data_IF_084724594051
#
_entry.id   IF_084724594051
#
_cell.length_a   1.000
_cell.length_b   1.000
_cell.length_c   1.000
_cell.angle_alpha   90.00
_cell.angle_beta   90.00
_cell.angle_gamma   90.00
#
_symmetry.space_group_name_H-M   'P 1'
#
loop_
_entity.id
_entity.type
_entity.pdbx_description
1 polymer ?
#
# COMPACT_ATOMS: atom_id res chain seq x y z
N UNK A 1 25.36 -10.88 17.05
CA UNK A 1 25.81 -9.73 16.33
C UNK A 1 25.62 -10.25 14.77
N UNK A 2 24.50 -9.48 13.73
CA UNK A 2 24.31 -8.29 14.16
C UNK A 2 22.49 -8.40 13.49
N UNK A 3 22.16 -6.89 13.76
CA UNK A 3 20.51 -7.40 13.46
C UNK A 3 19.54 -7.58 12.05
N UNK A 4 18.94 -8.52 12.98
CA UNK A 4 17.13 -8.69 11.61
C UNK A 4 17.03 -6.79 11.76
N UNK A 5 17.29 -5.71 11.27
CA UNK A 5 16.43 -4.33 11.02
C UNK A 5 16.69 -4.18 10.04
N UNK A 6 15.30 -4.36 8.72
CA UNK A 6 15.18 -3.38 8.65
C UNK A 6 15.17 -1.85 8.41
N UNK A 7 15.74 -2.06 6.95
CA UNK A 7 15.84 -0.50 6.05
C UNK A 7 14.79 0.35 6.79
N UNK A 8 14.93 1.21 7.91
CA UNK A 8 13.99 2.14 8.34
C UNK A 8 13.96 3.36 7.03
N UNK A 9 13.21 2.75 5.91
CA UNK A 9 12.86 3.69 4.84
C UNK A 9 11.53 4.07 5.45
N UNK A 10 11.88 5.87 5.02
CA UNK A 10 10.55 6.63 5.30
C UNK A 10 9.54 6.27 4.31
N UNK A 11 8.40 6.12 4.90
CA UNK A 11 6.90 5.38 3.76
C UNK A 11 6.72 6.59 2.81
N UNK A 12 6.85 7.80 3.62
CA UNK A 12 5.75 9.28 3.36
C UNK A 12 7.02 9.08 1.85
N UNK A 13 8.59 9.50 1.95
CA UNK A 13 9.53 9.71 1.45
C UNK A 13 9.19 9.00 -0.38
N UNK A 14 9.14 7.84 -0.05
CA UNK A 14 9.34 6.57 -0.89
C UNK A 14 7.73 6.51 -1.75
N UNK A 15 6.79 6.73 -0.99
CA UNK A 15 5.47 6.86 -1.57
C UNK A 15 5.66 8.11 -2.67
N UNK A 16 6.07 9.27 -2.21
CA UNK A 16 5.87 10.37 -3.00
C UNK A 16 7.05 10.10 -4.44
N UNK A 17 8.23 9.23 -4.08
CA UNK A 17 8.93 9.02 -4.75
C UNK A 17 8.43 7.74 -6.07
N UNK A 18 8.03 6.92 -5.88
CA UNK A 18 7.69 5.84 -6.57
C UNK A 18 6.18 5.63 -6.99
N UNK A 19 5.67 6.40 -6.75
CA UNK A 19 4.89 5.90 -6.67
C UNK A 19 4.06 6.99 -8.53
N UNK A 20 4.79 7.71 -9.00
CA UNK A 20 4.62 8.15 -10.27
C UNK A 20 3.43 9.69 -9.80
N UNK A 21 3.97 10.40 -8.85
CA UNK A 21 2.72 11.33 -8.01
C UNK A 21 1.45 10.16 -7.63
N UNK A 22 0.98 9.42 -8.42
CA UNK A 22 -0.38 8.71 -7.91
C UNK A 22 -0.74 8.52 -6.16
N UNK A 23 0.23 8.45 -5.50
CA UNK A 23 -0.44 8.14 -4.32
C UNK A 23 0.75 9.04 -3.07
N UNK A 24 0.09 9.83 -2.15
CA UNK A 24 0.53 10.52 -1.32
C UNK A 24 0.27 9.53 0.07
N UNK A 25 1.25 9.31 1.10
CA UNK A 25 0.73 8.90 2.45
C UNK A 25 1.19 10.20 3.73
N UNK A 26 0.22 10.29 4.07
CA UNK A 26 0.18 11.88 5.15
C UNK A 26 0.67 10.79 6.54
N UNK A 27 1.78 10.83 7.38
CA UNK A 27 1.82 10.47 8.31
C UNK A 27 1.28 11.22 9.81
N UNK A 28 0.62 12.39 9.49
CA UNK A 28 0.08 12.83 10.49
C UNK A 28 -1.33 12.75 10.47
N UNK A 29 -1.81 13.00 9.78
CA UNK A 29 -3.44 12.55 9.06
C UNK A 29 -3.50 10.47 9.40
N UNK A 30 -2.76 9.91 9.59
CA UNK A 30 -2.87 8.80 8.89
C UNK A 30 -3.35 8.15 7.80
N UNK A 31 -3.24 9.02 6.79
CA UNK A 31 -3.69 8.82 5.41
C UNK A 31 -3.41 8.67 3.89
N UNK A 32 -3.77 7.78 3.44
CA UNK A 32 -3.11 6.89 1.75
C UNK A 32 -4.18 7.87 1.15
N UNK A 33 -3.97 8.83 -0.24
CA UNK A 33 -4.36 9.44 -0.97
C UNK A 33 -3.62 9.07 -2.46
N UNK A 34 -4.69 8.87 -3.15
CA UNK A 34 -4.56 8.14 -4.25
C UNK A 34 -5.31 9.99 -5.52
N UNK A 35 -4.18 10.15 -6.50
CA UNK A 35 -4.57 10.97 -7.35
C UNK A 35 -4.78 10.31 -8.73
N UNK A 36 -5.50 10.44 -9.10
CA UNK A 36 -5.97 10.12 -10.85
C UNK A 36 -5.57 10.95 -11.92
N UNK A 37 -5.12 11.19 -12.81
CA UNK A 37 -5.11 11.99 -14.04
C UNK A 37 -5.61 12.74 -14.47
N UNK A 38 -7.07 12.62 -13.90
CA UNK A 38 -8.59 12.78 -14.44
C UNK A 38 -9.07 13.61 -13.20
N UNK A 39 -8.14 13.53 -11.74
CA UNK A 39 -8.60 14.86 -10.72
C UNK A 39 -9.42 13.45 -9.88
N UNK A 40 -10.09 12.07 -10.45
CA UNK A 40 -10.37 11.93 -9.28
C UNK A 40 -9.52 11.45 -8.10
N UNK A 41 -9.72 11.70 -7.02
CA UNK A 41 -9.23 11.72 -5.74
C UNK A 41 -9.66 10.95 -4.61
N UNK A 42 -9.20 9.47 -4.21
CA UNK A 42 -9.94 8.52 -3.13
C UNK A 42 -8.96 8.87 -2.05
N UNK A 43 -9.09 8.12 -0.58
CA UNK A 43 -8.51 8.12 0.40
C UNK A 43 -8.62 7.20 1.24
N UNK A 44 -8.01 6.73 2.36
CA UNK A 44 -8.20 5.58 3.13
C UNK A 44 -7.04 5.83 4.35
N UNK A 45 -7.98 5.73 5.61
CA UNK A 45 -7.06 6.07 6.61
C UNK A 45 -6.84 5.01 7.07
N UNK A 46 -5.78 4.73 7.36
CA UNK A 46 -4.92 3.54 7.35
C UNK A 46 -3.83 3.76 8.25
N UNK A 47 -3.16 2.88 9.19
CA UNK A 47 -2.06 2.64 10.13
C UNK A 47 -0.55 3.11 9.15
N UNK A 48 0.58 3.14 9.46
CA UNK A 48 1.79 3.53 8.89
C UNK A 48 2.19 2.11 8.79
N UNK A 49 1.90 1.44 10.13
CA UNK A 49 2.27 0.03 10.34
C UNK A 49 1.37 -0.97 9.26
N UNK A 50 0.25 -0.65 9.46
CA UNK A 50 -0.87 -1.35 8.24
C UNK A 50 -0.31 -1.44 6.81
N UNK A 51 -0.25 -0.13 6.38
CA UNK A 51 0.44 0.07 5.01
C UNK A 51 1.40 -0.75 4.84
N UNK A 52 2.96 -0.64 6.04
CA UNK A 52 3.98 -1.41 5.52
C UNK A 52 3.61 -2.73 5.52
N UNK A 53 2.52 -3.29 6.41
CA UNK A 53 2.16 -4.64 6.08
C UNK A 53 1.50 -5.09 5.05
N UNK A 54 1.07 -4.01 4.30
CA UNK A 54 0.18 -4.16 3.17
C UNK A 54 1.63 -4.18 1.71
N UNK A 55 2.54 -3.26 1.87
CA UNK A 55 3.61 -3.35 0.66
C UNK A 55 3.84 -4.47 0.68
N UNK A 56 4.48 -5.16 2.20
CA UNK A 56 5.13 -6.27 2.93
C UNK A 56 4.19 -7.68 1.75
N UNK A 57 3.04 -7.43 1.64
CA UNK A 57 2.11 -8.40 1.29
C UNK A 57 2.09 -8.34 -0.03
N UNK A 58 1.94 -7.29 -0.75
CA UNK A 58 2.22 -7.32 -2.61
C UNK A 58 3.15 -7.76 -2.92
N UNK A 59 4.30 -7.18 -2.28
CA UNK A 59 5.91 -7.73 -2.19
C UNK A 59 5.69 -9.75 -2.58
N UNK A 60 5.24 -10.09 -1.55
CA UNK A 60 5.01 -12.04 -1.08
C UNK A 60 4.28 -12.12 -2.26
N UNK A 61 3.26 -11.70 -3.00
CA UNK A 61 2.17 -12.43 -4.01
C UNK A 61 2.84 -12.01 -5.16
N UNK A 62 3.71 -10.89 -5.44
CA UNK A 62 4.14 -10.68 -6.60
C UNK A 62 5.02 -11.58 -7.20
N UNK A 63 4.52 -12.36 -8.01
CA UNK A 63 5.39 -13.39 -8.37
C UNK A 63 6.51 -12.96 -9.88
N UNK A 64 6.87 -11.63 -9.80
CA UNK A 64 7.63 -11.51 -10.56
C UNK A 64 9.45 -11.69 -9.92
N UNK A 65 10.28 -12.16 -11.21
CA UNK A 65 11.28 -12.95 -10.69
C UNK A 65 11.99 -12.04 -9.68
N UNK A 66 13.18 -12.27 -9.40
CA UNK A 66 14.35 -11.63 -8.71
C UNK A 66 14.90 -10.82 -9.09
N UNK A 67 14.17 -8.99 -9.08
CA UNK A 67 15.02 -8.21 -10.38
C UNK A 67 15.85 -7.28 -8.70
N UNK A 68 16.81 -6.54 -9.19
CA UNK A 68 17.81 -5.75 -8.44
C UNK A 68 17.07 -4.37 -7.79
N UNK A 69 15.93 -4.73 -7.97
CA UNK A 69 15.30 -3.01 -7.47
C UNK A 69 15.35 -3.52 -6.12
N UNK A 70 14.92 -2.23 -4.87
CA UNK A 70 14.66 -2.62 -3.78
C UNK A 70 13.26 -2.98 -3.64
N UNK A 71 12.83 -4.05 -2.64
CA UNK A 71 11.52 -4.54 -2.74
C UNK A 71 10.81 -3.67 -2.82
N UNK A 72 10.85 -2.92 -1.41
CA UNK A 72 9.58 -1.67 -1.16
C UNK A 72 9.33 -0.36 -2.09
N UNK A 73 10.14 -0.24 -3.25
CA UNK A 73 9.70 0.69 -4.27
C UNK A 73 8.84 -0.21 -5.57
N UNK A 74 9.38 -1.37 -5.39
CA UNK A 74 8.33 -2.21 -6.44
C UNK A 74 7.22 -2.36 -5.71
N UNK A 75 6.84 -2.61 -4.38
CA UNK A 75 5.83 -2.53 -3.78
C UNK A 75 4.54 -1.39 -3.86
N UNK A 76 5.20 -0.11 -3.58
CA UNK A 76 4.89 0.86 -4.39
C UNK A 76 4.12 1.44 -5.36
N UNK A 77 5.06 0.60 -6.39
CA UNK A 77 4.23 1.08 -8.13
C UNK A 77 3.40 -0.50 -8.08
N UNK A 78 3.49 -1.14 -7.43
CA UNK A 78 2.37 -2.26 -7.91
C UNK A 78 1.55 -1.57 -6.95
N UNK A 79 1.00 -1.05 -5.16
CA UNK A 79 0.05 -0.84 -5.20
C UNK A 79 -0.23 0.32 -5.83
N UNK A 80 0.18 1.34 -6.66
CA UNK A 80 0.10 2.61 -7.75
C UNK A 80 -0.66 1.97 -9.03
N UNK A 81 -0.26 0.90 -9.36
CA UNK A 81 -0.68 0.23 -10.47
C UNK A 81 -2.37 -0.24 -10.09
N UNK A 82 -2.35 -1.14 -9.10
CA UNK A 82 -3.56 -1.41 -8.68
C UNK A 82 -4.78 -0.07 -8.53
N UNK A 83 -4.26 0.69 -7.86
CA UNK A 83 -5.18 1.69 -7.67
C UNK A 83 -5.47 2.20 -8.71
N UNK A 84 -4.79 2.26 -9.50
CA UNK A 84 -4.99 2.72 -11.31
C UNK A 84 -6.04 1.91 -11.96
N UNK A 85 -5.64 0.45 -11.83
CA UNK A 85 -7.17 -0.53 -12.87
C UNK A 85 -8.24 -0.20 -12.44
N UNK A 86 -8.27 -0.18 -10.30
CA UNK A 86 -9.49 -0.06 -10.08
C UNK A 86 -10.31 0.85 -10.46
N UNK A 87 -9.31 2.66 -10.38
CA UNK A 87 -10.17 3.65 -11.06
C UNK A 87 -10.57 3.35 -12.31
N UNK A 88 -9.75 3.07 -13.12
CA UNK A 88 -10.45 2.75 -14.92
C UNK A 88 -11.44 1.99 -14.84
N UNK A 89 -11.82 1.44 -14.05
CA UNK A 89 -12.88 0.52 -14.20
C UNK A 89 -13.97 0.83 -13.22
N UNK A 90 -13.86 1.90 -12.72
CA UNK A 90 -15.02 2.94 -11.64
C UNK A 90 -15.30 2.28 -10.27
N UNK A 91 -13.97 1.47 -9.69
CA UNK A 91 -14.25 1.05 -8.51
C UNK A 91 -13.61 1.88 -7.71
N UNK A 92 -13.45 1.63 -6.52
CA UNK A 92 -12.68 2.24 -5.31
C UNK A 92 -11.46 1.44 -5.56
N UNK A 93 -10.03 2.81 -5.53
CA UNK A 93 -8.64 2.62 -5.67
C UNK A 93 -8.05 1.65 -4.77
N UNK A 94 -8.78 1.38 -3.77
CA UNK A 94 -8.60 1.34 -2.07
C UNK A 94 -9.39 -0.21 -2.41
N UNK A 95 -10.42 -0.82 -2.93
CA UNK A 95 -11.23 -1.76 -2.61
C UNK A 95 -10.04 -2.88 -1.81
N UNK A 96 -9.14 -3.34 -3.20
CA UNK A 96 -8.84 -4.98 -2.26
C UNK A 96 -8.08 -4.08 -0.73
N UNK A 97 -8.10 -3.21 -0.24
CA UNK A 97 -6.75 -2.84 1.09
C UNK A 97 -7.90 -2.66 2.25
N UNK A 98 -9.58 -2.58 1.50
CA UNK A 98 -10.42 -2.21 2.60
C UNK A 98 -11.01 -3.84 2.66
N UNK A 99 -11.24 -4.42 1.58
CA UNK A 99 -11.67 -5.51 1.55
C UNK A 99 -10.76 -6.66 2.70
N UNK A 100 -9.86 -6.72 2.88
CA UNK A 100 -9.13 -7.35 3.45
C UNK A 100 -8.67 -6.76 4.89
N UNK A 101 -8.82 -5.60 5.44
CA UNK A 101 -9.03 -5.02 6.25
C UNK A 101 -10.57 -5.24 6.88
N UNK A 102 -11.13 -5.22 6.14
CA UNK A 102 -12.67 -6.11 6.93
C UNK A 102 -12.37 -7.34 7.29
N UNK A 103 -11.40 -8.55 6.16
CA UNK A 103 -11.70 -9.42 6.34
C UNK A 103 -10.70 -9.73 7.48
N UNK A 104 -9.80 -9.18 7.57
CA UNK A 104 -8.40 -9.36 8.70
C UNK A 104 -9.26 -8.64 10.57
N UNK A 105 -10.46 -7.83 10.59
CA UNK A 105 -11.30 -7.27 11.51
C UNK A 105 -12.05 -8.24 11.80
N UNK A 106 -12.43 -9.01 10.60
CA UNK A 106 -13.83 -10.00 10.54
C UNK A 106 -13.46 -11.55 11.42
N UNK A 107 -11.54 -11.82 11.88
CA UNK A 107 -11.42 -12.72 12.81
C UNK A 107 -12.68 -13.63 13.50
N UNK A 108 -13.05 -14.03 13.16
CA UNK A 108 -14.60 -15.07 14.55
C UNK A 108 -13.60 -14.91 16.08
N UNK A 109 -14.72 -14.03 16.29
CA UNK A 109 -14.25 -14.30 17.68
C UNK A 109 -14.63 -16.07 18.29
N UNK A 110 -13.39 -16.43 18.09
CA UNK A 110 -13.78 -17.52 19.35
C UNK A 110 -14.09 -17.88 20.45
N UNK A 111 -15.15 -17.80 20.95
CA UNK A 111 -15.73 -18.14 22.12
C UNK A 111 -15.50 -19.17 22.65
N UNK A 112 -14.82 -18.90 23.82
CA UNK A 112 -14.33 -20.57 24.68
C UNK A 112 -15.11 -21.45 24.79
#
# INVERSE_FOLDING_TARGET
MGGLFGVDWDIEVAIERHSASALAWDRESARLTYRDSDGVVAFLDISEADLRTWLQILLLSSFAPATREPSHERAIREMAGKCRHHASVGEDPFTGLRERRASSTARPSLAG
#
